data_IF_809342347994
#
_entry.id   IF_809342347994
#
_cell.length_a   1.000
_cell.length_b   1.000
_cell.length_c   1.000
_cell.angle_alpha   90.00
_cell.angle_beta   90.00
_cell.angle_gamma   90.00
#
_symmetry.space_group_name_H-M   'P 1'
#
loop_
_entity.id
_entity.type
_entity.pdbx_description
1 polymer ?
#
# COMPACT_ATOMS: atom_id res chain seq x y z
N UNK A 1 -9.86 -14.84 12.61
CA UNK A 1 -8.69 -15.90 13.43
C UNK A 1 -9.30 -17.13 13.40
N UNK A 2 -10.51 -17.19 13.55
CA UNK A 2 -10.96 -18.48 13.54
C UNK A 2 -11.01 -19.62 12.22
N UNK A 3 -11.26 -19.01 11.11
CA UNK A 3 -11.39 -19.67 9.48
C UNK A 3 -9.69 -19.86 9.52
N UNK A 4 -9.21 -18.65 9.41
CA UNK A 4 -7.72 -18.73 9.41
C UNK A 4 -6.92 -20.44 10.19
N UNK A 5 -6.90 -20.19 11.39
CA UNK A 5 -6.81 -21.28 12.27
C UNK A 5 -6.91 -22.21 11.91
N UNK A 6 -8.26 -22.25 11.23
CA UNK A 6 -8.62 -23.77 10.61
C UNK A 6 -7.89 -24.04 9.26
N UNK A 7 -7.90 -23.22 8.44
CA UNK A 7 -7.09 -23.43 7.12
C UNK A 7 -5.41 -22.84 7.22
N UNK A 8 -5.31 -22.82 8.56
CA UNK A 8 -3.97 -23.39 8.53
C UNK A 8 -3.32 -24.55 9.97
N UNK A 9 -4.44 -24.91 10.04
CA UNK A 9 -4.19 -26.19 10.57
C UNK A 9 -2.92 -27.11 10.43
N UNK A 10 -3.02 -27.57 9.05
CA UNK A 10 -1.14 -28.25 8.47
C UNK A 10 -0.68 -27.75 8.87
N UNK A 11 0.11 -26.61 9.49
CA UNK A 11 0.76 -26.14 9.78
C UNK A 11 1.34 -25.77 10.97
N UNK A 12 0.17 -25.94 11.76
CA UNK A 12 -0.16 -25.69 13.31
C UNK A 12 1.25 -25.54 13.99
N UNK A 13 2.12 -26.09 13.68
CA UNK A 13 3.48 -26.43 14.59
C UNK A 13 4.63 -24.63 14.20
N UNK A 14 3.98 -24.58 13.42
CA UNK A 14 5.03 -23.66 12.69
C UNK A 14 4.29 -22.22 12.28
N UNK A 15 3.05 -22.07 12.96
CA UNK A 15 2.05 -20.91 12.97
C UNK A 15 1.59 -20.66 14.51
N UNK A 16 2.21 -19.55 14.70
CA UNK A 16 1.73 -18.68 15.90
C UNK A 16 0.45 -17.43 15.49
N UNK A 17 -0.64 -17.44 16.40
CA UNK A 17 -1.65 -16.23 16.00
C UNK A 17 -1.54 -15.62 16.94
N UNK A 18 -1.26 -14.43 17.11
CA UNK A 18 -1.06 -13.02 17.86
C UNK A 18 -2.22 -12.25 17.49
N UNK A 19 -3.12 -11.86 17.73
CA UNK A 19 -4.03 -10.58 17.95
C UNK A 19 -3.57 -9.18 18.73
N UNK A 20 -3.54 -8.40 18.12
CA UNK A 20 -3.33 -7.39 18.72
C UNK A 20 -3.35 -5.99 17.62
N UNK A 21 -3.10 -4.70 17.79
CA UNK A 21 -2.92 -3.79 17.05
C UNK A 21 -1.20 -4.10 16.24
N UNK A 22 -0.97 -4.12 15.63
CA UNK A 22 0.51 -3.84 14.45
C UNK A 22 1.43 -3.30 15.24
N UNK A 23 1.19 -1.94 15.50
CA UNK A 23 2.11 -0.54 16.16
C UNK A 23 1.95 -0.93 17.34
N UNK A 24 1.36 -1.45 18.71
CA UNK A 24 1.83 -2.44 20.06
C UNK A 24 2.71 -3.39 19.95
N UNK A 25 2.11 -4.24 19.00
CA UNK A 25 3.31 -5.45 18.51
C UNK A 25 4.44 -5.09 18.30
N UNK A 26 4.47 -4.46 17.62
CA UNK A 26 5.88 -4.37 16.95
C UNK A 26 6.99 -3.48 18.26
N UNK A 27 7.01 -3.15 19.18
CA UNK A 27 7.45 -2.87 20.60
C UNK A 27 7.99 -4.42 21.10
N UNK A 28 7.35 -5.48 20.96
CA UNK A 28 7.27 -6.88 21.65
C UNK A 28 8.30 -7.59 20.35
N UNK A 29 7.85 -7.41 19.12
CA UNK A 29 8.97 -8.65 17.89
C UNK A 29 10.28 -8.62 18.25
N UNK A 30 10.86 -9.72 18.17
CA UNK A 30 12.24 -10.18 18.30
C UNK A 30 12.65 -10.90 17.53
N UNK A 31 13.66 -11.20 16.55
CA UNK A 31 14.40 -12.31 16.01
C UNK A 31 13.35 -12.41 14.49
N UNK A 32 12.25 -10.93 13.92
CA UNK A 32 11.92 -11.38 12.80
C UNK A 32 12.92 -11.29 11.55
N UNK A 33 12.95 -12.45 10.75
CA UNK A 33 13.60 -11.99 9.81
C UNK A 33 12.96 -11.82 7.95
N UNK A 34 11.46 -11.72 8.18
CA UNK A 34 10.92 -10.98 7.06
C UNK A 34 9.20 -10.81 7.81
N UNK A 35 9.07 -9.46 7.14
CA UNK A 35 7.71 -9.14 7.92
C UNK A 35 6.62 -8.57 6.29
N UNK A 36 5.57 -9.62 6.13
CA UNK A 36 4.71 -9.20 5.12
C UNK A 36 3.55 -8.60 5.28
N UNK A 37 3.39 -7.46 4.46
CA UNK A 37 1.76 -6.44 5.17
C UNK A 37 1.08 -6.19 3.68
N UNK A 38 0.79 -7.19 2.95
CA UNK A 38 -0.55 -7.29 2.19
C UNK A 38 -1.65 -6.83 2.67
N UNK A 39 -2.51 -5.52 2.10
CA UNK A 39 -3.47 -5.06 2.27
C UNK A 39 -3.76 -4.74 4.42
N UNK A 40 -2.42 -4.09 4.65
CA UNK A 40 -2.79 -3.81 5.61
C UNK A 40 -2.01 -2.44 6.30
N UNK A 41 -1.79 -1.80 5.37
CA UNK A 41 -0.85 -0.23 5.67
C UNK A 41 -2.07 0.38 5.51
N UNK A 42 -3.19 -0.22 4.67
CA UNK A 42 -4.07 1.09 4.13
C UNK A 42 -5.35 1.20 5.55
N UNK A 43 -5.62 0.21 6.31
CA UNK A 43 -6.37 0.35 7.42
C UNK A 43 -5.44 0.93 8.52
N UNK A 44 -4.34 1.28 8.33
CA UNK A 44 -3.96 2.39 9.88
C UNK A 44 -3.92 3.75 9.64
N UNK A 45 -3.64 4.75 11.05
CA UNK A 45 -4.36 5.40 10.67
C UNK A 45 -3.88 6.69 9.89
N UNK A 46 -4.64 7.22 9.36
CA UNK A 46 -4.86 8.30 8.38
C UNK A 46 -4.76 9.87 8.24
N UNK A 47 -4.16 10.70 8.60
CA UNK A 47 -4.99 12.05 8.86
C UNK A 47 -5.78 12.31 8.26
N UNK A 48 -6.46 13.11 8.51
CA UNK A 48 -7.34 13.51 6.82
C UNK A 48 -7.49 15.02 6.93
N UNK A 49 -7.96 15.84 6.10
CA UNK A 49 -8.62 17.18 6.00
C UNK A 49 -7.35 18.08 6.50
N UNK A 50 -6.19 17.86 6.21
CA UNK A 50 -4.65 18.23 6.34
C UNK A 50 -4.71 19.72 5.80
N UNK A 51 -4.42 20.88 6.00
CA UNK A 51 -4.06 22.12 5.50
C UNK A 51 -2.46 21.92 5.25
N UNK A 52 -1.64 22.54 4.06
CA UNK A 52 -0.10 22.72 3.83
C UNK A 52 0.45 23.76 5.10
N UNK A 53 -0.72 24.64 4.84
CA UNK A 53 -0.31 25.55 5.72
C UNK A 53 -0.32 25.59 7.78
N UNK A 54 -1.22 24.55 7.85
CA UNK A 54 -0.86 24.46 9.20
C UNK A 54 -0.69 23.36 9.70
N UNK A 55 0.31 22.00 9.34
CA UNK A 55 0.63 21.09 9.47
C UNK A 55 0.76 20.52 10.99
N UNK A 56 -0.07 19.50 11.26
CA UNK A 56 -0.07 18.68 12.50
C UNK A 56 1.66 18.20 12.91
N UNK A 57 2.14 19.02 14.56
CA UNK A 57 3.39 18.64 14.45
C UNK A 57 4.21 17.36 14.04
N UNK A 58 3.62 16.00 14.31
CA UNK A 58 4.28 14.59 13.73
C UNK A 58 4.34 15.01 12.42
N UNK A 59 3.43 15.41 11.41
CA UNK A 59 3.42 15.27 9.63
C UNK A 59 4.37 16.39 9.42
N UNK A 60 4.31 17.35 10.29
CA UNK A 60 5.76 18.67 9.98
C UNK A 60 7.32 17.89 10.30
N UNK A 61 7.39 16.96 11.34
CA UNK A 61 8.61 15.92 11.34
C UNK A 61 8.36 15.29 10.42
N UNK A 62 7.85 14.46 9.67
CA UNK A 62 7.96 13.83 8.95
C UNK A 62 8.55 14.09 7.62
N UNK A 63 7.52 15.27 7.13
CA UNK A 63 7.75 16.20 6.00
C UNK A 63 9.08 16.69 5.94
N UNK A 64 9.98 17.43 6.81
CA UNK A 64 11.08 17.96 7.37
C UNK A 64 12.08 16.88 7.23
N UNK A 65 12.02 15.49 8.23
CA UNK A 65 13.25 14.61 8.81
C UNK A 65 13.33 14.20 7.61
N UNK A 66 12.53 13.85 6.86
CA UNK A 66 12.30 13.13 5.26
C UNK A 66 12.15 13.32 4.21
N UNK A 67 12.28 14.48 4.24
CA UNK A 67 11.62 15.31 2.77
C UNK A 67 10.60 15.27 1.74
N UNK A 68 9.42 14.72 2.31
CA UNK A 68 8.19 14.15 2.37
C UNK A 68 7.79 15.50 1.32
N UNK A 69 6.83 15.28 -0.06
CA UNK A 69 6.52 16.19 -1.02
C UNK A 69 4.42 15.91 -0.29
N UNK A 70 4.49 17.40 -0.03
CA UNK A 70 2.93 17.76 0.54
C UNK A 70 1.98 18.25 -0.94
N UNK A 71 1.25 18.03 -1.22
CA UNK A 71 0.18 19.20 -1.93
C UNK A 71 0.06 20.69 -1.34
N UNK A 72 0.37 21.62 -2.39
CA UNK A 72 0.07 22.67 -2.59
C UNK A 72 -1.52 23.01 -2.33
N UNK A 73 -2.23 22.49 -1.60
CA UNK A 73 -3.17 22.52 -1.86
C UNK A 73 -4.18 22.52 -0.24
N UNK A 74 -5.31 22.91 0.20
CA UNK A 74 -5.98 22.27 1.85
C UNK A 74 -7.23 21.14 1.18
N UNK A 75 -7.33 20.54 2.48
CA UNK A 75 -7.91 19.28 2.57
C UNK A 75 -7.50 17.98 2.02
N UNK A 76 -5.84 17.83 2.35
CA UNK A 76 -5.44 16.74 1.89
C UNK A 76 -5.34 14.80 2.92
N UNK A 77 -4.90 14.24 2.56
CA UNK A 77 -5.04 12.96 3.76
C UNK A 77 -3.45 13.02 3.50
N UNK A 78 -3.20 12.20 5.03
CA UNK A 78 -1.50 11.85 4.90
C UNK A 78 -1.73 10.60 5.85
N UNK A 79 -0.68 9.71 5.32
CA UNK A 79 -0.73 7.89 6.13
C UNK A 79 0.15 7.80 7.19
N UNK A 80 -0.19 8.71 8.30
CA UNK A 80 0.77 8.71 9.24
C UNK A 80 1.41 7.41 9.90
N UNK A 81 -0.21 6.71 10.36
CA UNK A 81 -0.14 4.81 10.46
C UNK A 81 1.34 4.22 9.81
N UNK A 82 1.08 4.34 8.80
CA UNK A 82 2.15 3.99 7.29
C UNK A 82 3.36 3.77 7.43
N UNK A 83 3.46 4.93 8.09
CA UNK A 83 5.00 6.12 8.35
C UNK A 83 5.82 5.69 9.59
N UNK A 84 4.60 5.72 10.46
CA UNK A 84 5.21 4.98 11.78
C UNK A 84 5.66 3.60 11.89
N UNK A 85 4.86 2.91 11.37
CA UNK A 85 5.07 1.51 11.28
C UNK A 85 6.28 1.31 10.44
N UNK A 86 6.70 1.63 8.98
CA UNK A 86 7.86 2.03 8.36
C UNK A 86 8.88 2.35 9.33
N UNK A 87 8.74 3.45 10.16
CA UNK A 87 10.12 4.45 10.46
C UNK A 87 10.43 3.05 11.13
N UNK A 88 9.52 2.38 11.90
CA UNK A 88 9.89 1.24 13.14
C UNK A 88 10.47 0.05 13.05
N UNK A 89 9.94 -0.50 11.58
CA UNK A 89 10.59 -1.41 10.80
C UNK A 89 11.98 -1.34 10.46
N UNK A 90 11.91 0.24 9.50
CA UNK A 90 13.41 0.31 9.04
C UNK A 90 14.67 0.68 10.38
N UNK A 91 14.38 1.20 11.48
CA UNK A 91 15.27 1.55 12.76
C UNK A 91 15.58 -0.37 13.10
N UNK A 92 14.20 -1.28 13.15
CA UNK A 92 14.46 -2.26 13.66
C UNK A 92 15.39 -3.49 12.87
N UNK A 93 15.78 -2.68 11.93
CA UNK A 93 16.28 -3.44 10.34
C UNK A 93 15.45 -4.55 9.82
N UNK A 94 14.26 -4.70 10.43
CA UNK A 94 13.44 -6.12 9.56
C UNK A 94 13.82 -6.02 8.27
N UNK A 95 13.59 -6.56 7.23
CA UNK A 95 13.38 -7.10 6.16
C UNK A 95 11.80 -7.16 5.80
N UNK A 96 11.29 -6.00 4.77
CA UNK A 96 9.78 -6.22 4.87
C UNK A 96 9.49 -6.23 3.03
N UNK A 97 8.02 -6.79 3.71
CA UNK A 97 7.63 -6.95 1.84
C UNK A 97 5.72 -6.06 2.39
N UNK A 98 5.81 -5.30 1.46
CA UNK A 98 4.65 -4.35 1.75
C UNK A 98 3.61 -4.32 0.32
N UNK A 99 2.14 -4.04 0.38
CA UNK A 99 1.78 -4.34 -1.14
C UNK A 99 0.04 -3.67 -0.35
N UNK A 100 -0.02 -2.92 -1.17
CA UNK A 100 -1.64 -1.94 -1.10
C UNK A 100 -1.84 -1.26 -2.34
N UNK A 101 -3.08 -0.74 -2.44
CA UNK A 101 -3.42 0.50 -3.35
C UNK A 101 -2.76 1.38 -3.22
N UNK A 102 -2.08 2.17 -4.28
CA UNK A 102 -1.53 3.32 -4.19
C UNK A 102 -2.12 4.22 -5.06
N UNK A 103 -2.13 5.44 -4.02
CA UNK A 103 -2.39 7.15 -4.38
C UNK A 103 -0.71 7.40 -5.56
N UNK A 104 0.19 6.90 -5.64
CA UNK A 104 1.06 7.31 -6.76
C UNK A 104 1.24 5.90 -7.82
N UNK A 105 0.45 5.16 -8.70
CA UNK A 105 0.65 3.97 -8.99
C UNK A 105 2.00 4.01 -10.26
N UNK A 106 2.12 3.21 -10.25
CA UNK A 106 3.42 3.17 -11.34
C UNK A 106 2.84 2.01 -12.82
N UNK A 107 2.51 2.47 -13.76
CA UNK A 107 2.46 1.91 -15.02
C UNK A 107 3.87 0.82 -15.53
N UNK A 108 3.55 -0.04 -16.26
CA UNK A 108 4.31 -0.38 -16.53
C UNK A 108 4.23 -0.12 -18.26
N UNK A 109 6.15 -0.42 -18.28
CA UNK A 109 6.36 0.13 -19.42
C UNK A 109 5.39 -0.28 -21.21
N UNK A 110 5.36 0.37 -21.90
CA UNK A 110 4.30 0.14 -23.08
C UNK A 110 2.25 -0.76 -22.72
N UNK A 111 2.57 0.42 -21.61
CA UNK A 111 1.24 -0.57 -20.95
C UNK A 111 -0.19 0.73 -20.26
N UNK A 112 0.30 1.95 -21.06
CA UNK A 112 0.26 3.62 -21.09
C UNK A 112 -1.60 3.27 -20.73
N UNK A 113 -2.41 2.47 -21.59
CA UNK A 113 -3.52 2.04 -22.01
C UNK A 113 -4.42 1.93 -20.34
N UNK A 114 -3.39 1.40 -19.47
CA UNK A 114 -3.95 1.04 -17.85
C UNK A 114 -4.00 2.29 -17.59
N UNK A 115 -3.09 3.66 -17.51
CA UNK A 115 -3.68 4.43 -16.87
C UNK A 115 -5.11 5.41 -17.11
N UNK A 116 -5.08 4.64 -18.62
CA UNK A 116 -7.18 5.56 -18.58
C UNK A 116 -8.01 5.15 -17.50
N UNK A 117 -8.51 6.24 -16.67
CA UNK A 117 -9.67 5.97 -15.86
C UNK A 117 -8.96 5.57 -14.31
N UNK A 118 -7.29 5.73 -14.57
CA UNK A 118 -7.01 6.40 -13.09
C UNK A 118 -7.68 7.90 -12.19
N UNK A 119 -8.17 8.29 -11.73
CA UNK A 119 -7.97 9.60 -10.95
C UNK A 119 -7.33 9.19 -9.59
N UNK A 120 -5.87 9.89 -10.28
CA UNK A 120 -5.09 9.99 -8.93
C UNK A 120 -4.55 11.04 -9.09
N UNK A 121 -4.16 11.88 -8.13
CA UNK A 121 -3.23 13.07 -8.21
C UNK A 121 -2.05 13.11 -7.37
N UNK A 122 -1.66 11.44 -7.21
CA UNK A 122 -0.29 11.00 -5.78
C UNK A 122 -0.33 11.34 -4.40
N UNK A 123 -1.75 11.72 -4.32
CA UNK A 123 -2.31 11.78 -2.79
C UNK A 123 -3.02 10.75 -2.44
N UNK A 124 -2.70 10.04 -1.48
CA UNK A 124 -4.16 9.37 -0.35
C UNK A 124 -5.31 9.82 -0.66
N UNK A 125 -6.28 8.78 -1.08
CA UNK A 125 -7.43 8.83 -1.16
C UNK A 125 -8.26 8.11 -0.39
N UNK A 126 -9.55 8.25 -0.04
CA UNK A 126 -10.29 7.44 0.92
C UNK A 126 -10.91 6.34 0.14
N UNK A 127 -10.96 5.05 0.53
CA UNK A 127 -12.05 4.22 -0.21
C UNK A 127 -12.94 3.39 1.01
N UNK A 128 -14.09 3.47 0.42
CA UNK A 128 -15.27 3.51 1.45
C UNK A 128 -15.62 2.35 1.12
N UNK A 129 -15.39 1.79 2.32
CA UNK A 129 -16.13 -0.11 2.38
C UNK A 129 -17.34 0.15 3.58
N UNK A 130 -17.84 -1.10 3.42
CA UNK A 130 -19.26 -1.48 3.80
C UNK A 130 -19.46 -1.01 5.66
N UNK A 131 -18.05 -1.87 6.09
CA UNK A 131 -17.92 -1.03 7.34
C UNK A 131 -16.93 -0.29 8.25
N UNK A 132 -16.00 0.23 7.43
CA UNK A 132 -14.99 1.20 7.02
C UNK A 132 -14.06 1.61 6.19
N UNK A 133 -13.22 2.76 6.66
CA UNK A 133 -12.40 3.46 5.62
C UNK A 133 -11.62 3.11 5.25
N UNK A 134 -10.87 2.59 4.14
CA UNK A 134 -9.04 2.62 4.25
C UNK A 134 -8.85 3.61 3.05
N UNK A 135 -7.38 3.52 3.28
CA UNK A 135 -6.89 4.57 2.00
C UNK A 135 -5.63 4.24 1.56
N UNK A 136 -5.68 4.66 -0.10
CA UNK A 136 -4.47 4.36 -0.85
C UNK A 136 -3.31 4.88 -0.34
N UNK A 137 -2.35 4.45 -0.43
CA UNK A 137 -1.21 4.48 0.07
C UNK A 137 -0.31 5.61 -0.94
N UNK A 138 0.31 6.68 -0.31
CA UNK A 138 1.44 7.20 -0.88
C UNK A 138 3.16 6.32 -1.16
N UNK A 139 2.87 5.50 -1.34
CA UNK A 139 4.73 4.72 -1.88
C UNK A 139 5.83 5.55 -2.21
N UNK A 140 5.70 6.15 -3.01
CA UNK A 140 6.91 7.38 -2.89
C UNK A 140 7.26 7.90 -1.52
N UNK A 141 6.24 7.85 -0.43
CA UNK A 141 6.33 8.55 0.85
C UNK A 141 7.39 7.56 1.75
N UNK A 142 6.90 6.38 1.46
CA UNK A 142 7.31 4.89 2.29
C UNK A 142 8.87 4.83 1.62
N UNK A 143 9.02 4.84 0.36
CA UNK A 143 10.54 4.49 -0.16
C UNK A 143 11.51 6.15 0.60
N UNK A 144 10.94 6.86 0.22
CA UNK A 144 11.53 8.23 1.02
C UNK A 144 12.34 7.92 2.39
N UNK A 145 11.04 7.24 2.97
CA UNK A 145 11.58 7.12 4.77
C UNK A 145 12.72 6.19 4.60
N UNK A 146 12.19 5.02 3.78
CA UNK A 146 13.16 3.73 4.04
C UNK A 146 14.53 4.16 3.67
N UNK A 147 14.51 4.74 2.77
CA UNK A 147 15.77 5.37 2.03
C UNK A 147 16.97 6.29 2.78
N UNK A 148 16.20 7.23 3.67
CA UNK A 148 16.57 8.46 4.59
C UNK A 148 17.23 7.61 6.07
N UNK A 149 16.71 6.53 6.41
CA UNK A 149 17.06 5.17 7.43
C UNK A 149 18.26 4.24 6.91
N UNK A 150 18.71 4.25 5.63
CA UNK A 150 19.55 3.72 4.99
C UNK A 150 19.36 2.31 4.28
N UNK A 151 17.93 2.26 4.20
CA UNK A 151 17.48 0.95 3.97
C UNK A 151 17.39 0.78 2.40
N UNK A 152 17.84 -0.22 1.50
CA UNK A 152 17.54 -0.30 0.39
C UNK A 152 16.24 -0.93 -0.18
N UNK A 153 15.58 -0.51 -0.91
CA UNK A 153 14.48 -0.53 -1.31
C UNK A 153 14.37 -1.14 -2.82
N UNK A 154 13.14 -1.86 -3.38
CA UNK A 154 12.43 -2.29 -4.78
C UNK A 154 11.60 -2.02 -4.85
N UNK A 155 10.44 -1.11 -5.72
CA UNK A 155 9.60 -0.93 -5.62
C UNK A 155 8.62 -1.37 -7.24
N UNK A 156 7.43 -1.93 -7.30
CA UNK A 156 7.13 -1.68 -8.90
C UNK A 156 5.58 -1.55 -8.82
N UNK A 157 4.70 -2.26 -9.66
CA UNK A 157 3.29 -2.07 -10.14
C UNK A 157 3.13 -3.72 -9.56
N UNK A 158 1.92 -3.96 -9.54
CA UNK A 158 0.98 -5.39 -9.44
C UNK A 158 1.67 -6.70 -10.55
N UNK A 159 1.73 -6.07 -12.22
CA UNK A 159 1.56 -6.45 -13.30
C UNK A 159 3.00 -7.24 -12.78
N UNK A 160 3.59 -6.13 -12.78
CA UNK A 160 5.51 -6.29 -13.08
C UNK A 160 6.01 -7.37 -11.56
N UNK A 161 5.37 -7.49 -10.74
CA UNK A 161 5.30 -8.52 -9.52
C UNK A 161 4.82 -9.72 -10.03
N UNK A 162 4.10 -9.70 -10.55
CA UNK A 162 3.14 -10.94 -10.90
C UNK A 162 3.85 -11.78 -11.68
N UNK A 163 5.05 -10.99 -13.01
CA UNK A 163 5.49 -11.64 -14.45
C UNK A 163 4.55 -11.76 -15.63
N UNK A 164 3.22 -10.68 -15.32
CA UNK A 164 2.61 -10.77 -16.48
C UNK A 164 3.07 -10.03 -17.71
N UNK A 165 2.95 -10.88 -18.44
CA UNK A 165 3.22 -10.61 -20.18
C UNK A 165 2.24 -10.24 -20.97
N UNK A 166 2.44 -8.72 -20.98
CA UNK A 166 0.68 -8.66 -22.06
C UNK A 166 0.86 -9.29 -23.51
N UNK A 167 -0.42 -9.61 -24.11
CA UNK A 167 -0.62 -10.67 -24.94
C UNK A 167 -1.93 -9.84 -25.60
N UNK A 168 -2.36 -9.93 -26.94
CA UNK A 168 -3.76 -9.68 -27.76
C UNK A 168 -4.60 -9.52 -27.28
N UNK A 169 -5.21 -10.41 -26.59
CA UNK A 169 -5.89 -10.97 -25.51
C UNK A 169 -6.01 -10.60 -24.38
N UNK A 170 -4.67 -10.23 -23.43
CA UNK A 170 -4.72 -9.48 -22.25
C UNK A 170 -5.28 -8.30 -22.37
N UNK A 171 -4.54 -7.62 -23.48
CA UNK A 171 -4.75 -6.39 -23.96
C UNK A 171 -6.27 -5.40 -24.58
N UNK A 172 -6.93 -6.76 -25.08
CA UNK A 172 -8.41 -6.22 -25.44
C UNK A 172 -9.44 -6.63 -24.08
N UNK A 173 -8.82 -7.25 -23.23
CA UNK A 173 -9.28 -7.19 -21.18
C UNK A 173 -9.05 -6.48 -20.99
N UNK A 174 -8.10 -5.47 -21.10
CA UNK A 174 -7.53 -4.53 -20.10
C UNK A 174 -8.57 -2.92 -20.93
N UNK A 175 -8.53 -3.24 -21.81
CA UNK A 175 -9.44 -2.41 -22.91
C UNK A 175 -10.61 -2.42 -22.96
N UNK A 176 -10.99 -3.49 -22.82
CA UNK A 176 -12.95 -3.83 -23.11
C UNK A 176 -13.40 -2.70 -22.12
N UNK A 177 -14.31 -2.20 -22.38
CA UNK A 177 -15.71 -1.14 -21.33
C UNK A 177 -16.50 -2.88 -21.44
N UNK A 178 -16.35 -2.95 -20.23
CA UNK A 178 -17.26 -3.76 -19.31
C UNK A 178 -18.62 -3.41 -19.30
N UNK A 179 -19.67 -3.68 -20.05
CA UNK A 179 -20.84 -3.50 -19.79
C UNK A 179 -21.65 -4.14 -17.67
N UNK A 180 -22.41 -3.52 -17.60
CA UNK A 180 -22.56 -3.99 -16.41
C UNK A 180 -23.48 -5.36 -16.16
N UNK A 181 -22.70 -6.18 -16.30
CA UNK A 181 -22.93 -7.53 -16.05
C UNK A 181 -22.10 -7.92 -14.90
N UNK A 182 -22.62 -8.97 -13.97
CA UNK A 182 -22.04 -9.69 -12.16
C UNK A 182 -20.82 -10.12 -12.83
N UNK A 183 -20.66 -11.00 -13.87
CA UNK A 183 -19.47 -11.32 -14.26
C UNK A 183 -18.27 -10.03 -14.92
N UNK A 184 -18.93 -9.48 -15.23
CA UNK A 184 -17.69 -8.43 -15.25
C UNK A 184 -17.48 -7.73 -14.44
N UNK A 185 -17.76 -7.74 -13.23
CA UNK A 185 -17.61 -6.90 -11.81
C UNK A 185 -16.51 -7.45 -11.57
N UNK A 186 -15.96 -8.59 -11.48
CA UNK A 186 -15.06 -9.34 -11.48
C UNK A 186 -13.44 -8.53 -12.21
N UNK A 187 -13.87 -8.47 -13.53
CA UNK A 187 -12.65 -7.76 -14.10
C UNK A 187 -12.26 -6.69 -13.79
N UNK A 188 -13.63 -6.23 -13.71
CA UNK A 188 -13.39 -4.49 -13.20
C UNK A 188 -12.72 -4.39 -12.02
N UNK A 189 -13.00 -5.02 -11.13
CA UNK A 189 -12.15 -4.75 -9.42
C UNK A 189 -10.59 -5.38 -9.67
N UNK A 190 -10.49 -6.64 -10.75
CA UNK A 190 -9.02 -7.32 -11.13
C UNK A 190 -8.37 -6.21 -11.65
N UNK A 191 -9.27 -5.27 -12.70
CA UNK A 191 -8.65 -4.23 -13.32
C UNK A 191 -7.98 -3.06 -12.63
N UNK A 192 -9.02 -2.60 -11.60
CA UNK A 192 -8.55 -1.75 -10.31
C UNK A 192 -7.12 -2.18 -9.63
N UNK A 193 -7.01 -3.41 -9.09
CA UNK A 193 -6.07 -4.03 -8.21
C UNK A 193 -5.03 -3.42 -9.43
N UNK A 194 -4.92 -4.27 -10.50
CA UNK A 194 -3.91 -4.13 -11.36
C UNK A 194 -3.21 -3.02 -11.92
N UNK A 195 -4.40 -1.56 -11.57
CA UNK A 195 -3.61 -0.50 -11.89
C UNK A 195 -2.98 0.20 -11.18
N UNK A 196 -3.84 0.63 -9.76
CA UNK A 196 -3.70 0.82 -8.74
C UNK A 196 -2.83 0.59 -7.78
N UNK A 197 -2.60 -1.06 -7.66
CA UNK A 197 -2.02 -1.87 -6.62
C UNK A 197 0.16 -1.56 -6.41
N UNK A 198 0.49 -1.30 -5.61
CA UNK A 198 1.96 -1.42 -5.98
C UNK A 198 2.65 -2.29 -4.78
N UNK A 199 3.95 -2.49 -4.75
CA UNK A 199 4.78 -3.33 -4.09
C UNK A 199 5.84 -2.77 -3.07
N UNK A 200 6.37 -2.93 -2.63
CA UNK A 200 7.90 -2.51 -1.96
C UNK A 200 8.20 -3.21 -1.13
N UNK A 201 9.64 -3.39 -1.48
CA UNK A 201 10.48 -4.47 -0.78
C UNK A 201 11.77 -3.44 -0.28
N UNK A 202 12.01 -3.68 1.71
CA UNK A 202 12.82 -3.11 2.19
C UNK A 202 13.90 -4.17 2.77
N UNK A 203 15.17 -4.12 2.31
CA UNK A 203 16.32 -4.54 2.75
C UNK A 203 17.50 -3.92 3.86
#
# INVERSE_FOLDING_TARGET
LKKQRECLKPWGSKVTFVHGDISELMSSLRGVDLMILNEVVGDLDTWTDLSAGALPGEVARFVRDYGLVIPERDKFHFNIGALRLLEEICRKRIPAFISEHSSDPIIPPGMDYLARGLTSDGFPREIRLKNHSEYTIRFSHLVRVAEALGRKTRTGSLIAFLGIKETPGLRFIFTAQASAKDEQAVILEFLDHVREYRWLTIQ
#
